data_IF_059641057037
#
_entry.id   IF_059641057037
#
_cell.length_a   1.000
_cell.length_b   1.000
_cell.length_c   1.000
_cell.angle_alpha   90.00
_cell.angle_beta   90.00
_cell.angle_gamma   90.00
#
_symmetry.space_group_name_H-M   'P 1'
#
loop_
_entity.id
_entity.type
_entity.pdbx_description
1 polymer ?
#
# COMPACT_ATOMS: atom_id res chain seq x y z
N UNK A 1 26.55 -19.72 15.64
CA UNK A 1 25.54 -18.66 15.92
C UNK A 1 25.45 -17.88 14.74
N UNK A 2 23.91 -18.20 14.49
CA UNK A 2 22.87 -17.68 13.91
C UNK A 2 22.60 -16.67 14.26
N UNK A 3 23.14 -15.36 13.03
CA UNK A 3 22.62 -14.00 13.64
C UNK A 3 20.92 -14.06 13.15
N UNK A 4 20.40 -14.10 14.25
CA UNK A 4 18.86 -13.23 14.23
C UNK A 4 18.72 -11.96 13.59
N UNK A 5 19.01 -11.87 12.04
CA UNK A 5 18.96 -10.98 11.45
C UNK A 5 16.76 -10.59 11.71
N UNK A 6 16.42 -9.88 12.91
CA UNK A 6 15.08 -9.73 13.14
C UNK A 6 15.11 -8.33 12.46
N UNK A 7 14.79 -7.99 11.05
CA UNK A 7 14.00 -7.18 10.61
C UNK A 7 14.35 -5.43 11.05
N UNK A 8 16.00 -5.47 10.28
CA UNK A 8 16.11 -3.62 9.94
C UNK A 8 15.21 -3.22 8.39
N UNK A 9 13.67 -3.31 8.66
CA UNK A 9 12.48 -2.44 7.97
C UNK A 9 13.35 -1.44 8.28
N UNK A 10 14.20 -0.70 7.38
CA UNK A 10 14.59 1.02 7.28
C UNK A 10 12.86 1.76 7.26
N UNK A 11 12.42 2.75 7.55
CA UNK A 11 11.44 3.50 7.63
C UNK A 11 11.35 4.65 6.00
N UNK A 12 10.18 4.14 5.44
CA UNK A 12 9.93 4.51 4.30
C UNK A 12 10.55 6.32 4.46
N UNK A 13 11.64 6.46 3.11
CA UNK A 13 11.87 8.21 2.86
C UNK A 13 10.77 8.84 2.30
N UNK A 14 10.95 10.40 2.64
CA UNK A 14 10.32 10.99 2.10
C UNK A 14 9.77 10.81 0.45
N UNK A 15 10.47 10.55 -0.09
CA UNK A 15 9.94 10.14 -1.84
C UNK A 15 9.20 9.37 -2.23
N UNK A 16 9.36 7.99 -1.11
CA UNK A 16 9.06 6.59 -1.03
C UNK A 16 7.43 6.84 -0.33
N UNK A 17 7.60 7.45 0.83
CA UNK A 17 6.48 8.01 1.39
C UNK A 17 5.36 9.49 0.33
N UNK A 18 6.35 10.17 -0.24
CA UNK A 18 4.90 10.24 -1.32
C UNK A 18 4.35 10.01 -2.24
N UNK A 19 4.92 8.80 -2.84
CA UNK A 19 5.01 8.13 -3.82
C UNK A 19 3.29 7.13 -3.07
N UNK A 20 3.69 6.47 -2.24
CA UNK A 20 2.57 5.53 -1.24
C UNK A 20 1.23 6.34 -0.82
N UNK A 21 1.67 7.72 -0.01
CA UNK A 21 0.62 8.54 -0.20
C UNK A 21 -0.55 8.48 -1.55
N UNK A 22 0.34 8.70 -2.60
CA UNK A 22 -0.61 9.13 -3.90
C UNK A 22 -1.14 7.40 -4.19
N UNK A 23 -0.64 6.41 -4.00
CA UNK A 23 -1.29 5.26 -4.57
C UNK A 23 -2.08 5.39 -2.91
N UNK A 24 -2.26 4.93 -1.87
CA UNK A 24 -3.11 4.90 -0.77
C UNK A 24 -4.49 5.67 -0.99
N UNK A 25 -4.11 7.00 -1.50
CA UNK A 25 -5.11 8.04 -1.85
C UNK A 25 -5.75 7.70 -2.72
N UNK A 26 -5.94 6.75 -3.87
CA UNK A 26 -6.76 6.17 -4.93
C UNK A 26 -7.61 5.38 -4.18
N UNK A 27 -7.25 4.62 -3.30
CA UNK A 27 -8.69 3.56 -2.74
C UNK A 27 -8.59 4.28 -1.70
N UNK A 28 -9.18 5.38 -1.19
CA UNK A 28 -9.74 5.71 -0.02
C UNK A 28 -11.21 5.44 0.15
N UNK A 29 -11.51 5.29 -0.87
CA UNK A 29 -13.08 5.11 -0.57
C UNK A 29 -13.54 3.71 -0.28
N UNK A 30 -12.54 2.44 -1.23
CA UNK A 30 -12.66 1.07 -0.99
C UNK A 30 -12.58 0.83 0.52
N UNK A 31 -11.34 1.30 0.79
CA UNK A 31 -10.76 1.28 2.22
C UNK A 31 -11.70 1.79 3.44
N UNK A 32 -13.00 3.02 2.92
CA UNK A 32 -13.41 3.76 4.02
C UNK A 32 -13.80 2.66 5.56
N UNK A 33 -14.41 1.55 5.21
CA UNK A 33 -15.03 0.99 6.15
C UNK A 33 -14.22 -0.03 6.94
N UNK A 34 -12.78 -0.30 6.35
CA UNK A 34 -12.12 -1.30 6.84
C UNK A 34 -11.52 -1.08 8.25
N UNK A 35 -12.00 -2.43 9.23
CA UNK A 35 -11.20 -1.88 10.89
C UNK A 35 -10.13 -2.58 10.81
N UNK A 36 -9.63 -3.11 10.00
CA UNK A 36 -8.36 -3.58 9.92
C UNK A 36 -6.90 -2.98 8.74
N UNK A 37 -5.99 -2.86 8.98
CA UNK A 37 -4.87 -2.77 8.26
C UNK A 37 -4.97 -4.01 7.04
N UNK A 38 -5.29 -5.02 7.71
CA UNK A 38 -5.51 -6.46 6.23
C UNK A 38 -6.98 -6.28 5.84
N UNK A 39 -7.89 -5.81 6.16
CA UNK A 39 -9.23 -5.29 5.51
C UNK A 39 -8.27 -4.52 4.50
N UNK A 40 -7.95 -3.41 5.05
CA UNK A 40 -8.15 -2.40 3.99
C UNK A 40 -7.06 -2.48 2.72
N UNK A 41 -5.76 -3.58 3.37
CA UNK A 41 -5.26 -4.56 1.82
C UNK A 41 -6.30 -5.13 1.25
N UNK A 42 -6.97 -5.96 1.70
CA UNK A 42 -8.11 -7.07 1.68
C UNK A 42 -9.13 -6.08 0.24
N UNK A 43 -9.51 -4.57 0.64
CA UNK A 43 -10.18 -4.37 0.10
C UNK A 43 -9.70 -3.47 -1.09
N UNK A 44 -8.72 -2.93 -1.04
CA UNK A 44 -7.82 -2.64 -2.07
C UNK A 44 -7.54 -3.37 -3.35
N UNK A 45 -7.43 -4.86 -3.09
CA UNK A 45 -7.66 -5.89 -4.40
C UNK A 45 -8.88 -6.25 -5.02
N UNK A 46 -9.95 -6.55 -4.29
CA UNK A 46 -11.04 -6.40 -4.97
C UNK A 46 -11.52 -5.92 -6.69
N UNK A 47 -11.56 -4.72 -6.00
CA UNK A 47 -11.40 -3.47 -7.15
C UNK A 47 -10.41 -3.22 -7.94
N UNK A 48 -9.48 -4.14 -7.76
CA UNK A 48 -7.90 -3.97 -8.85
C UNK A 48 -8.33 -4.87 -9.80
N UNK A 49 -9.44 -4.81 -10.81
CA UNK A 49 -9.71 -5.74 -11.67
C UNK A 49 -8.88 -4.89 -13.14
N UNK A 50 -8.36 -3.99 -13.27
CA UNK A 50 -7.61 -3.11 -14.31
C UNK A 50 -6.06 -3.47 -13.55
N UNK A 51 -5.05 -4.14 -14.63
CA UNK A 51 -3.80 -4.51 -14.81
C UNK A 51 -2.91 -3.25 -14.26
N UNK A 52 -3.06 -1.77 -14.26
CA UNK A 52 -2.54 -1.00 -13.46
C UNK A 52 -3.09 -0.50 -11.81
N UNK A 53 -3.85 -1.36 -11.38
CA UNK A 53 -4.47 -1.37 -10.09
C UNK A 53 -3.63 -2.28 -8.95
N UNK A 54 -3.05 -3.59 -9.72
CA UNK A 54 -2.49 -4.74 -9.19
C UNK A 54 -1.24 -3.94 -9.72
N UNK A 55 -0.61 -3.30 -10.21
CA UNK A 55 0.82 -2.84 -10.43
C UNK A 55 0.92 -1.59 -9.38
N UNK A 56 0.03 -0.74 -8.83
CA UNK A 56 -0.28 0.16 -8.21
C UNK A 56 0.00 -0.49 -6.35
N UNK A 57 -0.60 -1.70 -5.80
CA UNK A 57 -0.37 -2.34 -5.40
C UNK A 57 0.86 -3.04 -5.01
N UNK A 58 1.22 -3.49 -5.93
CA UNK A 58 2.69 -4.13 -5.94
C UNK A 58 3.80 -3.13 -5.84
N UNK A 59 3.89 -1.75 -6.53
CA UNK A 59 4.26 -0.94 -5.91
C UNK A 59 4.41 -0.21 -4.58
N UNK A 60 3.41 0.00 -4.20
CA UNK A 60 2.31 -0.42 -2.36
C UNK A 60 3.71 -1.05 -1.41
N UNK A 61 3.55 -2.57 -2.32
CA UNK A 61 4.49 -3.28 -1.34
C UNK A 61 5.78 -3.45 -1.34
N UNK A 62 6.39 -2.90 -2.51
CA UNK A 62 7.86 -2.54 -2.59
C UNK A 62 8.37 -1.05 -2.25
N UNK A 63 7.33 -0.14 -1.68
CA UNK A 63 7.83 0.79 -1.22
C UNK A 63 7.97 0.50 0.32
N UNK A 64 6.75 -0.11 1.03
CA UNK A 64 6.75 -0.40 2.40
C UNK A 64 8.00 -1.33 2.78
N UNK A 65 8.46 -2.20 1.61
CA UNK A 65 9.29 -3.28 1.98
C UNK A 65 10.90 -2.83 1.49
N UNK A 66 10.88 -1.48 0.76
CA UNK A 66 11.96 -1.00 0.58
C UNK A 66 13.14 -2.01 -0.39
N UNK A 67 12.36 -2.33 -1.23
CA UNK A 67 12.57 -3.53 -1.97
C UNK A 67 12.53 -3.41 -3.59
N UNK A 68 13.33 -2.85 -4.15
CA UNK A 68 13.13 -2.58 -5.65
C UNK A 68 13.02 -3.22 -6.92
N UNK A 69 12.86 -4.40 -6.14
CA UNK A 69 12.43 -5.21 -7.80
C UNK A 69 10.95 -5.39 -8.14
N UNK A 70 10.34 -5.00 -8.59
CA UNK A 70 9.02 -5.15 -8.88
C UNK A 70 8.24 -6.19 -9.66
N UNK A 71 9.28 -6.69 -10.83
CA UNK A 71 9.20 -7.95 -11.92
C UNK A 71 9.29 -8.98 -10.54
N UNK A 72 10.46 -8.96 -9.23
CA UNK A 72 10.13 -10.24 -8.66
C UNK A 72 9.08 -9.99 -7.94
N UNK A 73 8.14 -9.38 -7.74
CA UNK A 73 7.22 -8.95 -7.11
C UNK A 73 6.04 -9.91 -7.27
N UNK A 74 6.07 -9.04 -8.44
CA UNK A 74 5.27 -9.74 -9.77
C UNK A 74 5.18 -11.28 -9.91
N UNK A 75 6.80 -11.69 -10.03
CA UNK A 75 6.40 -12.81 -10.14
C UNK A 75 6.21 -13.74 -8.92
N UNK A 76 6.59 -12.93 -7.93
CA UNK A 76 6.22 -14.15 -6.44
C UNK A 76 4.52 -14.00 -5.98
N UNK A 77 3.94 -12.75 -6.53
CA UNK A 77 2.86 -12.63 -6.58
C UNK A 77 2.04 -13.61 -7.25
N UNK A 78 2.24 -14.41 -8.52
CA UNK A 78 1.95 -14.71 -9.52
C UNK A 78 1.96 -16.15 -8.91
N UNK A 79 3.21 -16.66 -8.23
CA UNK A 79 3.83 -18.25 -7.58
C UNK A 79 3.18 -18.59 -6.71
N UNK A 80 3.27 -17.24 -5.42
CA UNK A 80 2.65 -17.74 -4.17
C UNK A 80 1.42 -17.39 -3.92
N UNK A 81 0.85 -17.08 -4.77
CA UNK A 81 -0.70 -16.46 -4.13
C UNK A 81 -0.70 -15.09 -3.45
N UNK A 82 -2.39 -14.88 -3.72
CA UNK A 82 -2.15 -13.34 -2.96
C UNK A 82 -2.81 -13.45 -1.52
N UNK A 83 -2.39 -14.07 -0.86
CA UNK A 83 -2.95 -14.32 0.33
C UNK A 83 -1.41 -14.02 1.17
N UNK A 84 -0.16 -14.66 1.12
CA UNK A 84 0.98 -14.37 1.19
C UNK A 84 1.62 -12.37 0.98
N UNK A 85 0.99 -12.46 -0.17
CA UNK A 85 0.90 -11.05 -0.33
C UNK A 85 0.50 -10.00 0.18
N UNK A 86 -0.86 -10.37 0.73
CA UNK A 86 -1.97 -9.28 1.38
C UNK A 86 -1.26 -9.81 3.21
N UNK A 87 -0.54 -10.73 3.54
CA UNK A 87 -0.04 -10.48 4.63
C UNK A 87 1.14 -9.70 4.48
N UNK A 88 1.92 -9.81 3.68
CA UNK A 88 2.90 -8.49 3.74
C UNK A 88 2.95 -7.68 3.67
N UNK A 89 1.90 -7.16 2.55
CA UNK A 89 1.67 -5.74 3.08
C UNK A 89 1.38 -5.04 3.55
N UNK A 90 0.26 -6.11 4.29
CA UNK A 90 -0.10 -5.33 5.72
C UNK A 90 0.82 -5.25 6.62
N UNK A 91 1.58 -6.47 6.38
CA UNK A 91 2.95 -5.79 7.33
C UNK A 91 3.95 -4.77 7.42
N UNK A 92 4.01 -4.46 6.28
CA UNK A 92 4.39 -3.39 5.68
C UNK A 92 3.95 -2.14 5.75
N UNK A 93 2.82 -1.82 6.20
CA UNK A 93 1.81 -0.72 6.22
C UNK A 93 1.34 -0.70 7.81
N UNK A 94 2.12 -1.93 8.16
CA UNK A 94 1.67 -1.64 10.18
C UNK A 94 2.91 -0.81 10.30
N UNK A 95 3.97 -1.16 9.73
CA UNK A 95 5.40 -0.33 10.01
C UNK A 95 5.64 0.72 9.14
N UNK A 96 4.68 1.52 8.18
CA UNK A 96 4.83 2.73 7.69
C UNK A 96 3.18 2.63 7.88
N UNK A 97 2.60 3.54 8.58
CA UNK A 97 1.62 3.35 9.14
C UNK A 97 0.22 3.59 8.25
N UNK A 98 -0.81 3.24 6.99
CA UNK A 98 -1.06 3.45 6.25
C UNK A 98 -2.22 4.64 6.92
N UNK A 99 -2.73 5.27 8.06
CA UNK A 99 -3.64 6.18 8.31
C UNK A 99 -2.55 7.31 8.70
N UNK A 100 -1.42 7.32 8.90
CA UNK A 100 -0.15 8.16 8.31
C UNK A 100 -0.16 8.92 7.33
N UNK A 101 0.03 7.67 5.77
CA UNK A 101 0.05 7.69 4.22
C UNK A 101 -1.55 8.92 4.23
N UNK A 102 -2.80 8.44 4.41
CA UNK A 102 -4.12 8.64 3.89
C UNK A 102 -4.12 10.10 4.80
N UNK A 103 -3.14 10.50 6.09
CA UNK A 103 -3.59 11.94 6.42
C UNK A 103 -2.56 12.39 5.71
N UNK A 104 -1.16 12.09 5.59
CA UNK A 104 -0.35 12.94 4.69
C UNK A 104 -0.94 13.49 3.27
N UNK A 105 -1.88 12.43 2.07
CA UNK A 105 -2.25 12.51 1.25
C UNK A 105 -3.38 13.88 1.08
N UNK A 106 -4.28 13.57 2.24
CA UNK A 106 -5.02 14.44 2.67
C UNK A 106 -4.54 16.25 2.50
N UNK A 107 -3.47 16.53 3.55
CA UNK A 107 -2.97 17.61 4.07
C UNK A 107 -2.20 18.04 2.82
N UNK A 108 -2.00 17.21 1.51
CA UNK A 108 -0.93 17.43 0.56
C UNK A 108 -1.93 17.50 -1.08
N UNK A 109 -3.70 17.63 -0.14
CA UNK A 109 -4.18 17.62 -1.30
C UNK A 109 -4.56 16.64 -2.38
N UNK A 110 -3.72 15.69 -2.14
CA UNK A 110 -3.54 14.46 -3.20
C UNK A 110 -4.98 13.61 -3.19
N UNK A 111 -5.92 14.04 -1.82
CA UNK A 111 -7.04 13.17 -1.87
C UNK A 111 -8.21 14.24 -2.56
N UNK A 112 -9.28 13.54 -3.93
CA UNK A 112 -10.31 14.16 -4.95
C UNK A 112 -10.82 14.82 -3.19
N UNK A 113 -11.01 16.01 -3.27
CA UNK A 113 -12.56 16.25 -2.44
C UNK A 113 -13.52 15.98 -3.24
N UNK A 114 -14.46 15.16 -3.37
CA UNK A 114 -15.50 14.92 -4.10
C UNK A 114 -16.63 16.44 -3.49
N UNK A 115 -15.83 17.32 -4.05
CA UNK A 115 -16.87 18.92 -4.10
C UNK A 115 -17.82 18.27 -4.69
N UNK A 116 -19.45 18.17 -3.87
CA UNK A 116 -20.28 17.91 -4.52
C UNK A 116 -20.51 19.01 -5.65
N UNK A 117 -20.79 18.62 -7.45
CA UNK A 117 -21.35 19.27 -7.95
C UNK A 117 -22.72 19.85 -7.28
N UNK A 118 -23.39 20.84 -7.66
CA UNK A 118 -25.10 21.78 -6.68
C UNK A 118 -24.64 22.06 -5.45
N UNK A 119 -24.78 23.11 -5.20
CA UNK A 119 -25.63 24.24 -6.21
C UNK A 119 -25.10 25.49 -6.03
#
# INVERSE_FOLDING_TARGET
>A
MESNNYNQYEPMNIYEAIEAMKIAARYRNEIANSKTVFDAVRDMLPSSRKREDVMSIVRLLALTEHKGDLEKLVLELKEKGGMEFVARLGQGLIKNPLGELLSGAKVLGMTEVQGTAEV
#
